data_IF_764040643027
#
_entry.id   IF_764040643027
#
_cell.length_a   1.000
_cell.length_b   1.000
_cell.length_c   1.000
_cell.angle_alpha   90.00
_cell.angle_beta   90.00
_cell.angle_gamma   90.00
#
_symmetry.space_group_name_H-M   'P 1'
#
loop_
_entity.id
_entity.type
_entity.pdbx_description
1 polymer ?
#
# COMPACT_ATOMS: atom_id res chain seq x y z
N UNK A 1 11.32 -19.62 -3.40
CA UNK A 1 10.21 -19.70 -3.23
C UNK A 1 10.22 -17.80 -3.99
N UNK A 2 9.44 -17.52 -4.99
CA UNK A 2 9.43 -16.04 -5.51
C UNK A 2 8.22 -15.30 -4.92
N UNK A 3 8.38 -15.07 -3.60
CA UNK A 3 7.12 -14.33 -2.78
C UNK A 3 7.79 -12.80 -3.06
N UNK A 4 6.40 -12.04 -3.08
CA UNK A 4 6.61 -10.52 -3.14
C UNK A 4 5.67 -9.85 -2.26
N UNK A 5 6.55 -8.93 -1.23
CA UNK A 5 5.66 -8.43 -0.22
C UNK A 5 5.78 -6.85 -1.22
N UNK A 6 4.35 -6.20 -1.11
CA UNK A 6 4.00 -5.12 -1.55
C UNK A 6 4.04 -4.07 -0.54
N UNK A 7 4.76 -3.27 -0.14
CA UNK A 7 4.37 -2.52 1.27
C UNK A 7 3.42 -0.72 0.46
N UNK A 8 2.52 -0.76 0.74
CA UNK A 8 1.61 0.17 0.15
C UNK A 8 1.41 1.37 0.96
N UNK A 9 1.63 2.51 0.50
CA UNK A 9 1.81 4.05 0.77
C UNK A 9 2.21 4.22 1.69
N UNK A 10 3.09 3.71 2.66
CA UNK A 10 3.57 3.88 4.33
C UNK A 10 4.35 5.30 3.73
N UNK A 11 3.71 6.45 3.43
CA UNK A 11 3.77 7.68 3.80
C UNK A 11 3.54 8.37 5.30
N UNK A 12 4.81 9.77 5.11
CA UNK A 12 4.37 10.95 6.71
C UNK A 12 3.18 11.28 6.43
N UNK A 13 2.34 11.66 5.36
CA UNK A 13 0.96 11.89 5.25
C UNK A 13 0.07 11.45 5.99
N UNK A 14 0.38 9.87 5.67
CA UNK A 14 -0.47 8.57 5.68
C UNK A 14 -0.34 8.19 6.99
N UNK A 15 0.62 8.71 7.73
CA UNK A 15 0.75 7.71 9.05
C UNK A 15 0.71 8.93 9.86
N UNK A 16 1.45 10.23 10.26
CA UNK A 16 1.00 11.06 11.01
C UNK A 16 1.42 12.30 11.01
N UNK A 17 0.81 12.77 9.34
CA UNK A 17 1.04 13.96 8.52
C UNK A 17 -0.51 14.39 8.40
N UNK A 18 -0.85 15.08 7.07
CA UNK A 18 -2.07 15.20 6.55
C UNK A 18 -3.39 14.57 6.96
N UNK A 19 -3.20 13.30 6.30
CA UNK A 19 -4.17 12.60 6.79
C UNK A 19 -3.78 11.65 7.27
N UNK A 20 -2.99 11.82 8.68
CA UNK A 20 -2.88 10.72 9.60
C UNK A 20 -3.57 9.98 10.45
N UNK A 21 -3.52 9.09 10.93
CA UNK A 21 -4.26 8.27 12.47
C UNK A 21 -3.63 7.41 13.57
N UNK A 22 -3.86 7.14 14.29
CA UNK A 22 -3.33 6.16 15.37
C UNK A 22 -2.93 5.25 14.89
N UNK A 23 -3.43 4.79 14.53
CA UNK A 23 -3.67 3.40 13.98
C UNK A 23 -2.53 3.45 12.43
N UNK A 24 -3.01 4.01 12.01
CA UNK A 24 -1.09 3.72 11.12
C UNK A 24 -0.32 4.09 11.95
N UNK A 25 0.18 4.96 12.68
CA UNK A 25 1.29 5.21 13.76
C UNK A 25 1.53 3.89 14.20
N UNK A 26 0.71 2.80 14.56
CA UNK A 26 0.57 2.06 15.53
C UNK A 26 1.08 1.06 14.33
N UNK A 27 0.95 0.59 13.26
CA UNK A 27 1.59 -0.38 12.43
C UNK A 27 2.83 -0.26 11.78
N UNK A 28 3.19 1.06 11.89
CA UNK A 28 4.86 1.44 11.73
C UNK A 28 5.58 0.19 12.45
N UNK A 29 5.69 -0.13 13.56
CA UNK A 29 6.98 -0.73 14.03
C UNK A 29 6.88 -2.26 13.14
N UNK A 30 5.17 -3.12 13.27
CA UNK A 30 5.00 -4.37 12.51
C UNK A 30 5.51 -4.47 11.41
N UNK A 31 5.12 -3.18 10.18
CA UNK A 31 5.56 -3.15 9.15
C UNK A 31 7.28 -3.12 9.16
N UNK A 32 7.81 -2.78 9.78
CA UNK A 32 8.96 -3.09 9.56
C UNK A 32 9.48 -4.41 9.85
N UNK A 33 9.40 -4.79 11.34
CA UNK A 33 9.55 -6.22 11.24
C UNK A 33 9.26 -7.09 10.26
N UNK A 34 8.11 -6.62 9.66
CA UNK A 34 7.76 -7.64 8.33
C UNK A 34 8.86 -7.23 7.67
N UNK A 35 8.74 -6.48 6.65
CA UNK A 35 10.24 -6.04 6.03
C UNK A 35 11.39 -6.95 6.26
N UNK A 36 12.24 -6.64 7.10
CA UNK A 36 13.26 -6.78 7.85
C UNK A 36 13.34 -8.46 8.03
N UNK A 37 12.40 -9.12 7.89
CA UNK A 37 11.90 -10.69 7.88
C UNK A 37 11.53 -11.43 6.58
N UNK A 38 11.01 -10.56 5.60
CA UNK A 38 10.44 -11.37 4.19
C UNK A 38 11.42 -11.79 3.83
N UNK A 39 11.09 -13.87 3.44
CA UNK A 39 12.16 -14.08 2.68
C UNK A 39 12.02 -13.60 1.16
N UNK A 40 11.48 -12.75 0.49
CA UNK A 40 11.27 -12.47 -0.75
C UNK A 40 11.36 -11.33 -1.18
N UNK A 41 11.17 -10.98 -2.31
CA UNK A 41 11.17 -9.89 -2.85
C UNK A 41 10.43 -8.50 -2.31
N UNK A 42 10.46 -7.31 -1.85
CA UNK A 42 9.96 -6.17 -1.53
C UNK A 42 9.65 -4.82 -2.15
N UNK A 43 8.82 -4.43 -2.35
CA UNK A 43 8.48 -3.59 -3.47
C UNK A 43 7.66 -2.38 -2.73
N UNK A 44 8.00 -1.47 -2.94
CA UNK A 44 6.77 -0.02 -2.21
C UNK A 44 6.05 0.60 -3.37
N UNK A 45 4.95 0.65 -3.37
CA UNK A 45 4.43 2.11 -3.70
C UNK A 45 4.32 3.18 -2.88
N UNK A 46 4.18 4.52 -4.21
CA UNK A 46 4.36 5.76 -2.95
C UNK A 46 3.07 6.74 -3.77
N UNK A 47 2.13 6.93 -3.40
CA UNK A 47 0.94 7.55 -3.53
C UNK A 47 1.83 9.44 -3.75
N UNK A 48 1.50 10.02 -5.11
CA UNK A 48 2.19 10.66 -5.46
C UNK A 48 0.88 12.11 -6.49
N UNK A 49 1.28 13.31 -5.87
CA UNK A 49 0.30 13.96 -6.32
C UNK A 49 1.50 15.50 -6.92
N UNK A 50 0.77 16.29 -7.88
CA UNK A 50 1.20 17.46 -8.15
C UNK A 50 0.52 18.94 -7.70
N UNK A 51 1.57 19.71 -7.53
CA UNK A 51 0.94 21.07 -6.54
C UNK A 51 -0.63 21.36 -7.03
N UNK A 52 -1.39 20.94 -8.33
CA UNK A 52 -2.33 21.22 -8.74
C UNK A 52 -3.63 20.11 -8.31
N UNK A 53 -3.56 19.44 -6.96
CA UNK A 53 -3.89 18.36 -6.73
C UNK A 53 -5.58 19.04 -6.56
N UNK A 54 -5.76 20.09 -5.92
CA UNK A 54 -6.55 20.50 -5.36
C UNK A 54 -7.98 20.86 -7.00
N UNK A 55 -7.24 20.73 -8.11
CA UNK A 55 -8.22 20.97 -9.44
C UNK A 55 -8.32 19.41 -10.05
N UNK A 56 -7.96 18.51 -9.21
CA UNK A 56 -8.20 17.14 -10.03
C UNK A 56 -9.57 16.45 -8.98
N UNK A 57 -10.17 15.67 -9.77
CA UNK A 57 -11.42 15.06 -9.17
C UNK A 57 -11.10 14.15 -7.74
N UNK A 58 -9.81 14.00 -7.44
CA UNK A 58 -9.70 13.44 -5.99
C UNK A 58 -9.37 14.38 -5.16
N UNK A 59 -9.10 15.45 -5.21
CA UNK A 59 -8.71 16.29 -4.50
C UNK A 59 -10.64 17.45 -4.10
N UNK A 60 -11.51 17.91 -5.41
CA UNK A 60 -12.58 17.81 -5.46
C UNK A 60 -13.28 17.24 -4.26
N UNK A 61 -12.98 16.00 -4.37
CA UNK A 61 -13.85 14.90 -3.09
C UNK A 61 -13.03 14.87 -1.83
N UNK A 62 -12.15 14.78 -1.86
CA UNK A 62 -11.52 14.95 -0.39
C UNK A 62 -10.16 16.58 -0.81
N UNK A 63 -10.59 17.35 -0.47
CA UNK A 63 -10.15 18.82 -0.36
C UNK A 63 -8.87 18.99 0.64
N UNK A 64 -7.65 17.85 0.74
CA UNK A 64 -6.81 17.91 1.79
C UNK A 64 -5.69 17.88 0.84
N UNK A 65 -4.74 18.46 0.93
CA UNK A 65 -3.36 18.40 -0.08
C UNK A 65 -2.49 17.24 0.46
N UNK A 66 -2.19 16.28 0.22
CA UNK A 66 -1.54 15.14 0.37
C UNK A 66 -0.42 14.82 -0.30
N UNK A 67 0.78 14.08 0.09
CA UNK A 67 1.72 13.57 -0.91
C UNK A 67 2.16 14.11 -2.25
N UNK A 68 2.25 15.19 -1.97
CA UNK A 68 2.60 16.50 -3.04
C UNK A 68 4.23 15.97 -3.08
N UNK A 69 4.49 15.41 -4.71
CA UNK A 69 6.13 15.36 -5.13
C UNK A 69 6.72 16.12 -4.36
N UNK A 70 7.92 15.64 -3.66
CA UNK A 70 9.38 16.42 -3.23
C UNK A 70 8.61 16.95 -1.77
N UNK A 71 7.42 16.67 -1.02
CA UNK A 71 7.18 17.45 0.08
C UNK A 71 7.94 16.02 1.37
N UNK A 72 8.02 16.78 2.55
CA UNK A 72 8.50 15.60 3.62
C UNK A 72 6.79 14.62 3.65
N UNK A 73 5.94 14.87 3.58
CA UNK A 73 4.73 14.43 3.54
C UNK A 73 4.67 13.12 2.55
N UNK A 74 5.14 13.28 1.77
CA UNK A 74 5.36 12.72 0.23
C UNK A 74 6.42 11.49 0.75
N UNK A 75 7.40 11.42 1.51
CA UNK A 75 8.44 10.98 1.53
C UNK A 75 7.39 9.28 2.29
N UNK A 76 8.33 8.21 1.85
CA UNK A 76 7.73 7.03 2.81
C UNK A 76 8.86 6.87 4.08
N UNK A 77 8.09 7.06 5.15
CA UNK A 77 8.72 6.69 6.60
C UNK A 77 10.12 6.54 6.49
N UNK A 78 10.84 7.02 7.05
CA UNK A 78 12.05 7.17 7.15
C UNK A 78 12.94 5.64 7.48
N UNK A 79 12.42 5.03 8.80
CA UNK A 79 12.56 3.85 9.25
C UNK A 79 12.38 2.38 7.83
N UNK A 80 11.17 3.00 7.25
CA UNK A 80 10.80 2.09 6.27
C UNK A 80 11.61 2.02 4.89
N UNK A 81 11.54 3.09 4.81
CA UNK A 81 12.43 3.31 3.09
C UNK A 81 13.85 3.45 3.51
N UNK A 82 14.81 3.19 4.37
CA UNK A 82 16.08 2.77 5.16
C UNK A 82 16.21 0.85 4.39
N UNK A 83 15.00 0.42 4.44
CA UNK A 83 14.74 -0.81 4.38
C UNK A 83 14.98 -0.91 2.80
N UNK A 84 14.46 -0.22 1.91
CA UNK A 84 13.87 -0.37 0.67
C UNK A 84 15.67 -0.77 -0.23
N UNK A 85 14.85 -1.74 -0.85
CA UNK A 85 16.12 -2.25 -2.03
C UNK A 85 16.25 -1.60 -3.30
N UNK A 86 14.81 -1.02 -4.00
CA UNK A 86 15.01 -0.57 -5.24
C UNK A 86 13.76 0.34 -5.32
N UNK A 87 13.74 0.86 -6.44
CA UNK A 87 12.83 2.64 -6.91
C UNK A 87 11.76 1.88 -6.36
N UNK A 88 11.25 2.80 -5.53
CA UNK A 88 9.51 3.04 -5.28
C UNK A 88 9.16 3.44 -6.29
N UNK A 89 7.47 2.60 -6.52
CA UNK A 89 6.63 2.64 -7.80
C UNK A 89 5.90 3.75 -7.37
N UNK A 90 5.99 5.08 -8.16
CA UNK A 90 5.15 6.59 -7.78
C UNK A 90 4.02 5.59 -8.67
N UNK A 91 2.61 6.06 -8.02
CA UNK A 91 1.23 6.02 -8.36
C UNK A 91 0.32 7.29 -8.36
N UNK A 92 -0.22 7.39 -8.92
CA UNK A 92 -1.29 8.78 -9.47
C UNK A 92 -2.85 8.69 -9.06
N UNK A 93 -3.12 7.47 -8.42
CA UNK A 93 -4.49 7.39 -8.03
C UNK A 93 -3.76 6.19 -6.87
N UNK A 94 -5.14 5.65 -6.37
CA UNK A 94 -5.54 4.39 -5.11
C UNK A 94 -4.74 2.92 -5.95
N UNK A 95 -4.96 2.76 -7.11
CA UNK A 95 -4.36 1.78 -7.73
C UNK A 95 -3.37 2.07 -8.70
N UNK A 96 -2.29 1.52 -8.59
CA UNK A 96 -0.54 1.42 -9.01
C UNK A 96 -0.97 0.27 -10.18
N UNK A 97 -1.18 1.06 -11.58
CA UNK A 97 -0.78 0.27 -12.52
C UNK A 97 0.43 0.10 -13.48
N UNK A 98 1.07 0.44 -12.75
CA UNK A 98 2.38 0.75 -13.41
C UNK A 98 3.22 -0.72 -12.10
N UNK A 99 2.38 -1.11 -11.20
CA UNK A 99 3.11 -2.28 -10.38
C UNK A 99 2.88 -3.30 -11.16
N UNK A 100 1.60 -3.64 -11.90
CA UNK A 100 1.38 -4.82 -12.91
C UNK A 100 2.26 -5.05 -13.83
N UNK A 101 2.81 -3.89 -14.16
CA UNK A 101 4.17 -4.12 -15.24
C UNK A 101 5.38 -4.31 -14.62
N UNK A 102 5.74 -4.00 -13.56
CA UNK A 102 6.83 -4.25 -12.38
C UNK A 102 6.44 -5.83 -12.14
N UNK A 103 5.16 -6.45 -11.59
CA UNK A 103 4.74 -8.22 -11.33
C UNK A 103 5.54 -8.62 -12.95
N UNK A 104 4.85 -8.04 -14.18
CA UNK A 104 4.87 -8.72 -15.21
C UNK A 104 6.40 -9.26 -15.46
N UNK A 105 6.83 -8.65 -15.42
CA UNK A 105 8.18 -8.80 -15.34
C UNK A 105 9.29 -9.45 -14.66
N UNK A 106 8.64 -10.05 -14.13
CA UNK A 106 9.08 -10.98 -12.52
C UNK A 106 9.30 -12.82 -13.75
N UNK A 107 10.13 -13.16 -13.84
CA UNK A 107 10.39 -14.40 -14.60
C UNK A 107 9.32 -15.69 -13.26
N UNK A 108 8.69 -15.76 -12.72
CA UNK A 108 7.72 -16.26 -11.25
C UNK A 108 7.75 -14.90 -10.22
N UNK A 109 6.47 -15.56 -9.52
CA UNK A 109 5.67 -15.00 -8.42
C UNK A 109 4.94 -16.38 -7.99
N UNK A 110 5.24 -17.17 -7.06
CA UNK A 110 4.61 -18.20 -5.93
C UNK A 110 3.32 -17.50 -5.34
N UNK A 111 3.61 -16.10 -4.62
CA UNK A 111 2.67 -15.45 -3.78
C UNK A 111 3.14 -14.01 -4.08
N UNK A 112 1.92 -12.92 -3.92
CA UNK A 112 1.77 -11.78 -3.33
C UNK A 112 1.24 -11.65 -1.97
N UNK A 113 2.10 -10.69 -1.05
CA UNK A 113 1.78 -10.80 0.03
C UNK A 113 1.45 -8.75 0.04
N UNK A 114 0.17 -8.06 0.84
CA UNK A 114 0.50 -6.62 0.31
C UNK A 114 0.26 -6.37 2.48
N UNK A 115 0.55 -5.08 2.58
CA UNK A 115 0.51 -4.23 3.82
C UNK A 115 1.06 -2.63 3.66
N UNK A 116 0.58 -1.80 4.64
CA UNK A 116 0.15 -0.52 4.33
C UNK A 116 -0.94 -0.06 4.73
N UNK A 117 -1.04 1.55 3.70
CA UNK A 117 -2.24 2.38 4.25
C UNK A 117 -2.96 2.97 2.54
N UNK A 118 -3.83 2.59 2.72
CA UNK A 118 -5.12 2.51 4.03
C UNK A 118 -5.31 1.47 2.99
N UNK A 119 -5.74 0.71 4.20
CA UNK A 119 -6.44 -0.69 3.67
C UNK A 119 -7.87 -0.74 2.96
N UNK A 120 -8.42 0.35 3.28
CA UNK A 120 -9.91 0.61 2.07
C UNK A 120 -9.62 1.48 1.43
N UNK A 121 -8.66 1.65 0.68
CA UNK A 121 -8.42 2.88 -0.28
C UNK A 121 -7.29 2.08 -0.82
N UNK A 122 -5.74 2.58 -1.22
CA UNK A 122 -5.09 2.05 -1.82
C UNK A 122 -4.56 0.37 -1.37
N UNK A 123 -4.57 0.04 -0.70
CA UNK A 123 -4.35 -1.15 -0.39
C UNK A 123 -5.59 -2.50 -0.80
N UNK A 124 -6.90 -2.40 -0.43
CA UNK A 124 -7.64 -2.90 -1.66
C UNK A 124 -7.85 -2.75 -3.08
N UNK A 125 -7.61 -1.29 -3.58
CA UNK A 125 -7.20 -0.99 -5.12
C UNK A 125 -6.07 -1.59 -5.59
N UNK A 126 -4.63 -1.54 -4.65
CA UNK A 126 -3.82 -2.75 -5.02
C UNK A 126 -3.96 -4.21 -5.75
N UNK A 127 -5.05 -4.82 -4.44
CA UNK A 127 -5.41 -6.02 -4.27
C UNK A 127 -6.08 -6.48 -5.35
N UNK A 128 -7.00 -5.64 -5.46
CA UNK A 128 -8.25 -5.66 -6.29
C UNK A 128 -7.45 -6.03 -7.62
N UNK A 129 -6.82 -4.56 -8.40
CA UNK A 129 -5.93 -4.41 -10.13
C UNK A 129 -5.10 -6.15 -9.72
N UNK A 130 -4.41 -6.18 -8.97
CA UNK A 130 -3.40 -7.54 -8.74
C UNK A 130 -3.99 -8.38 -9.42
N UNK A 131 -5.43 -8.78 -8.29
CA UNK A 131 -6.57 -10.28 -8.79
C UNK A 131 -6.44 -10.13 -10.31
N UNK A 132 -7.06 -8.79 -10.87
CA UNK A 132 -7.56 -9.07 -11.83
C UNK A 132 -6.26 -9.66 -13.35
N UNK A 133 -5.08 -9.42 -13.07
CA UNK A 133 -4.14 -9.62 -14.26
C UNK A 133 -2.92 -10.60 -13.70
N UNK A 134 -3.51 -10.95 -12.43
CA UNK A 134 -2.58 -12.16 -12.01
C UNK A 134 -3.81 -13.02 -11.22
N UNK A 135 -4.77 -13.83 -11.74
CA UNK A 135 -6.30 -14.35 -11.27
C UNK A 135 -5.45 -15.94 -10.22
N UNK A 136 -4.55 -16.50 -10.55
CA UNK A 136 -4.21 -17.64 -10.20
C UNK A 136 -2.67 -17.32 -9.28
N UNK A 137 -2.32 -16.70 -9.16
CA UNK A 137 -1.43 -15.94 -8.27
C UNK A 137 -2.04 -15.83 -6.86
N UNK A 138 -1.99 -16.32 -5.64
CA UNK A 138 -2.15 -16.64 -4.25
C UNK A 138 -1.90 -15.08 -3.87
N UNK A 139 -3.12 -14.48 -3.47
CA UNK A 139 -3.06 -12.80 -2.99
C UNK A 139 -3.51 -13.26 -1.23
N UNK A 140 -2.38 -12.61 -0.60
CA UNK A 140 -2.17 -12.23 0.42
C UNK A 140 -2.64 -10.82 1.26
N UNK A 141 -2.78 -10.45 2.50
CA UNK A 141 -3.11 -9.23 2.94
C UNK A 141 -2.95 -9.48 4.79
N UNK A 142 -1.88 -9.06 4.78
CA UNK A 142 -1.61 -9.07 6.39
C UNK A 142 -2.18 -7.70 7.26
N UNK A 143 -3.03 -8.12 7.30
CA UNK A 143 -3.73 -7.28 8.28
C UNK A 143 -3.17 -6.48 9.57
N UNK A 144 -2.78 -6.87 10.42
CA UNK A 144 -1.48 -6.52 11.34
C UNK A 144 -0.39 -5.48 10.72
N UNK A 145 -0.54 -5.27 9.59
CA UNK A 145 0.29 -4.34 8.93
C UNK A 145 -0.36 -3.49 7.81
N UNK A 146 -1.57 -3.13 8.28
CA UNK A 146 -2.73 -2.25 7.66
C UNK A 146 -3.64 -1.66 8.56
N UNK A 147 -3.74 -0.57 7.92
CA UNK A 147 -4.73 0.46 9.00
C UNK A 147 -5.54 1.08 7.96
N UNK A 148 -6.76 1.24 8.17
CA UNK A 148 -7.99 2.02 7.13
C UNK A 148 -7.94 3.49 7.99
N UNK A 149 -8.71 4.31 7.52
CA UNK A 149 -9.20 5.65 7.82
C UNK A 149 -10.07 5.45 9.00
N UNK A 150 -11.01 4.98 9.31
CA UNK A 150 -11.82 3.98 10.36
C UNK A 150 -11.18 2.12 10.57
N UNK A 151 -11.50 2.22 11.78
CA UNK A 151 -11.22 1.25 12.52
C UNK A 151 -12.37 -0.16 11.66
N UNK A 152 -13.49 0.26 11.57
CA UNK A 152 -14.91 -0.14 10.39
C UNK A 152 -14.89 0.10 9.72
N UNK A 153 -13.93 0.75 8.72
CA UNK A 153 -13.73 0.78 7.48
C UNK A 153 -12.25 -0.08 6.83
N UNK A 154 -11.42 0.00 7.85
CA UNK A 154 -10.12 -1.03 7.72
C UNK A 154 -11.40 -2.73 7.61
N UNK A 155 -11.99 -3.29 8.67
CA UNK A 155 -12.57 -3.77 8.43
C UNK A 155 -13.39 -4.62 7.13
N UNK A 156 -14.46 -3.73 7.00
CA UNK A 156 -15.15 -3.66 5.60
C UNK A 156 -14.25 -3.93 4.61
N UNK A 157 -13.42 -3.48 4.81
CA UNK A 157 -12.85 -3.78 3.38
C UNK A 157 -11.72 -5.18 3.56
N UNK A 158 -11.23 -5.39 4.55
CA UNK A 158 -10.79 -6.71 4.98
C UNK A 158 -11.91 -7.98 4.45
N UNK A 159 -12.94 -7.56 5.07
CA UNK A 159 -14.14 -8.54 4.40
C UNK A 159 -14.51 -8.96 2.76
N UNK A 160 -14.30 -7.43 2.25
CA UNK A 160 -14.73 -7.44 0.81
C UNK A 160 -13.58 -7.91 0.26
N UNK A 161 -12.35 -8.00 0.46
CA UNK A 161 -11.24 -8.69 -0.08
C UNK A 161 -11.38 -10.28 0.25
N UNK A 162 -11.82 -10.77 1.05
CA UNK A 162 -12.20 -12.11 1.33
C UNK A 162 -13.17 -12.98 0.63
N UNK A 163 -14.28 -12.10 0.52
CA UNK A 163 -15.19 -12.51 -0.28
C UNK A 163 -14.94 -12.67 -2.03
N UNK A 164 -13.86 -11.98 -2.47
CA UNK A 164 -12.54 -11.64 -4.05
C UNK A 164 -12.11 -12.66 -3.52
N UNK A 165 -11.95 -13.59 -2.76
CA UNK A 165 -10.63 -15.15 -2.56
C UNK A 165 -9.36 -14.44 -2.15
N UNK A 166 -8.60 -13.17 -1.39
CA UNK A 166 -7.93 -13.11 -1.18
C UNK A 166 -7.62 -13.56 0.45
N UNK A 167 -6.87 -14.00 0.53
CA UNK A 167 -6.15 -14.29 1.94
C UNK A 167 -5.91 -13.45 2.70
N UNK A 168 -6.72 -13.38 4.07
CA UNK A 168 -6.12 -12.42 4.94
C UNK A 168 -5.80 -13.11 5.98
N UNK A 169 -4.44 -12.57 6.60
CA UNK A 169 -3.80 -13.30 7.51
C UNK A 169 -3.22 -12.37 8.55
N UNK A 170 -3.48 -12.70 10.46
CA UNK A 170 -3.13 -11.60 11.38
C UNK A 170 -4.30 -10.61 11.60
N UNK A 171 -5.10 -11.36 11.87
CA UNK A 171 -6.69 -10.50 12.27
C UNK A 171 -6.24 -9.84 13.32
#
# INVERSE_FOLDING_TARGET
MADILIVVDMQNDFIDGALGTKEAVAIVPYVKGLIENFPGKVLFTRDTHLENYMDTQEGKNLPVKHCIRGTEGWQIRQELDALRKTEAIDKVTFGASNLVKVLEAEERIDSITFCGLCTDICVISNVMLTKAFFPEIPLIVDAAGCAGVTPQSHENALQAMKVCQVKVINE
#
